data_IF_753920971706
#
_entry.id   IF_753920971706
#
_cell.length_a   1.000
_cell.length_b   1.000
_cell.length_c   1.000
_cell.angle_alpha   90.00
_cell.angle_beta   90.00
_cell.angle_gamma   90.00
#
_symmetry.space_group_name_H-M   'P 1'
#
loop_
_entity.id
_entity.type
_entity.pdbx_description
1 polymer ?
#
# COMPACT_ATOMS: atom_id res chain seq x y z
N UNK A 1 -32.34 -18.90 -2.50
CA UNK A 1 -32.45 -18.78 -3.83
C UNK A 1 -31.41 -18.57 -4.90
N UNK A 2 -31.31 -19.49 -5.48
CA UNK A 2 -30.06 -19.30 -6.31
C UNK A 2 -30.02 -18.27 -7.53
N UNK A 3 -29.10 -17.46 -6.90
CA UNK A 3 -28.65 -16.50 -8.58
C UNK A 3 -27.69 -16.63 -8.78
N UNK A 4 -27.60 -17.91 -9.57
CA UNK A 4 -26.90 -17.94 -10.92
C UNK A 4 -26.96 -16.76 -11.96
N UNK A 5 -26.29 -16.07 -11.31
CA UNK A 5 -26.19 -15.17 -12.50
C UNK A 5 -25.69 -15.33 -13.28
N UNK A 6 -25.97 -15.42 -15.09
CA UNK A 6 -25.11 -15.72 -15.90
C UNK A 6 -23.73 -15.17 -15.92
N UNK A 7 -22.85 -16.30 -16.41
CA UNK A 7 -21.66 -15.57 -16.57
C UNK A 7 -21.05 -14.95 -17.23
N UNK A 8 -20.61 -13.62 -16.84
CA UNK A 8 -20.18 -12.48 -18.07
C UNK A 8 -19.24 -13.08 -18.93
N UNK A 9 -20.07 -12.95 -20.55
CA UNK A 9 -18.85 -13.22 -21.57
C UNK A 9 -18.09 -12.00 -21.10
N UNK A 10 -17.75 -11.27 -20.17
CA UNK A 10 -16.96 -10.27 -21.04
C UNK A 10 -15.02 -11.01 -20.53
N UNK A 11 -14.66 -10.83 -21.77
CA UNK A 11 -13.08 -11.83 -21.24
C UNK A 11 -12.33 -10.10 -21.08
N UNK A 12 -11.33 -9.95 -20.45
CA UNK A 12 -10.36 -8.91 -19.83
C UNK A 12 -9.00 -9.26 -20.88
N UNK A 13 -8.20 -7.96 -21.19
CA UNK A 13 -7.29 -7.48 -21.07
C UNK A 13 -6.28 -7.05 -20.24
N UNK A 14 -5.18 -7.18 -20.07
CA UNK A 14 -4.65 -6.72 -19.18
C UNK A 14 -3.12 -6.13 -19.34
N UNK A 15 -2.54 -5.26 -18.48
CA UNK A 15 -1.33 -4.83 -18.98
C UNK A 15 -0.72 -4.56 -17.64
N UNK A 16 0.35 -5.03 -17.08
CA UNK A 16 1.54 -5.02 -15.95
C UNK A 16 2.67 -4.60 -15.78
N UNK A 17 2.82 -3.76 -14.71
CA UNK A 17 4.34 -2.89 -15.10
C UNK A 17 4.99 -3.30 -13.49
N UNK A 18 6.30 -3.52 -13.74
CA UNK A 18 6.84 -4.15 -12.49
C UNK A 18 8.34 -2.57 -12.03
N UNK A 19 8.17 -2.27 -11.40
CA UNK A 19 8.89 -0.90 -11.24
C UNK A 19 10.14 -1.58 -9.89
N UNK A 20 11.37 -1.04 -10.29
CA UNK A 20 12.07 -1.68 -8.90
C UNK A 20 11.79 -0.34 -8.05
N UNK A 21 12.01 -0.79 -6.55
CA UNK A 21 11.10 0.38 -5.55
C UNK A 21 12.45 1.46 -5.55
N UNK A 22 13.57 1.27 -5.76
CA UNK A 22 14.43 2.32 -6.19
C UNK A 22 14.35 3.58 -7.49
N UNK A 23 13.68 3.23 -7.99
CA UNK A 23 13.48 3.92 -9.68
C UNK A 23 11.74 4.34 -9.36
N UNK A 24 11.54 3.58 -8.35
CA UNK A 24 10.02 4.37 -7.85
C UNK A 24 10.09 5.71 -7.18
N UNK A 25 10.62 5.48 -5.92
CA UNK A 25 11.31 6.63 -5.30
C UNK A 25 11.77 7.95 -6.24
N UNK A 26 12.95 7.81 -6.78
CA UNK A 26 13.26 8.52 -7.57
C UNK A 26 12.10 9.26 -8.89
N UNK A 27 10.98 8.58 -8.67
CA UNK A 27 10.80 8.95 -10.03
C UNK A 27 8.56 8.55 -9.99
N UNK A 28 8.27 8.76 -8.63
CA UNK A 28 7.27 9.05 -7.87
C UNK A 28 5.96 9.54 -8.76
N UNK A 29 6.10 11.20 -8.90
CA UNK A 29 5.30 11.86 -9.72
C UNK A 29 5.28 11.73 -10.92
N UNK A 30 6.54 11.28 -11.95
CA UNK A 30 5.98 10.97 -13.13
C UNK A 30 5.52 9.35 -13.23
N UNK A 31 5.50 8.23 -12.21
CA UNK A 31 4.38 7.14 -12.53
C UNK A 31 3.49 7.64 -12.25
N UNK A 32 2.91 8.56 -11.18
CA UNK A 32 1.67 8.68 -10.64
C UNK A 32 0.77 9.44 -12.42
N UNK A 33 1.39 10.16 -12.62
CA UNK A 33 1.26 10.95 -14.06
C UNK A 33 1.03 10.06 -14.93
N UNK A 34 1.85 8.81 -15.26
CA UNK A 34 1.30 7.94 -16.54
C UNK A 34 0.05 7.40 -15.84
N UNK A 35 0.11 6.67 -14.74
CA UNK A 35 -1.10 5.64 -14.23
C UNK A 35 -2.18 6.62 -14.74
N UNK A 36 -2.64 7.64 -14.29
CA UNK A 36 -3.61 8.52 -14.20
C UNK A 36 -3.59 9.16 -15.98
N UNK A 37 -2.99 8.99 -16.57
CA UNK A 37 -3.30 9.51 -17.84
C UNK A 37 -3.62 8.07 -18.77
N UNK A 38 -3.20 6.62 -18.39
CA UNK A 38 -3.20 5.55 -18.85
C UNK A 38 -4.43 5.42 -18.77
N UNK A 39 -5.21 5.50 -17.45
CA UNK A 39 -6.35 5.62 -16.93
C UNK A 39 -7.90 5.99 -17.58
N UNK A 40 -6.92 7.26 -17.89
CA UNK A 40 -8.01 8.18 -18.88
C UNK A 40 -8.55 8.01 -19.90
N UNK A 41 -7.00 7.32 -20.95
CA UNK A 41 -7.26 6.74 -22.01
C UNK A 41 -8.12 5.35 -22.54
N UNK A 42 -7.48 4.39 -21.42
CA UNK A 42 -8.06 2.94 -21.75
C UNK A 42 -9.24 2.72 -21.15
N UNK A 43 -9.65 3.73 -20.16
CA UNK A 43 -10.97 3.40 -19.15
C UNK A 43 -10.88 2.03 -18.16
N UNK A 44 -10.28 1.62 -17.69
CA UNK A 44 -9.99 0.06 -17.33
C UNK A 44 -11.19 -0.03 -16.36
N UNK A 45 -11.94 -1.37 -16.53
CA UNK A 45 -12.43 -1.80 -15.28
C UNK A 45 -12.27 -2.08 -13.42
N UNK A 46 -10.67 -2.11 -13.76
CA UNK A 46 -10.37 -2.32 -12.47
C UNK A 46 -8.23 -1.73 -12.82
N UNK A 47 -7.81 -1.07 -11.87
CA UNK A 47 -6.17 -1.12 -11.68
C UNK A 47 -6.21 -1.04 -10.48
N UNK A 48 -4.86 -1.65 -9.92
CA UNK A 48 -4.19 -1.90 -8.57
C UNK A 48 -2.79 -1.56 -9.05
N UNK A 49 -2.01 -1.45 -7.53
CA UNK A 49 -0.80 -1.00 -7.23
C UNK A 49 -0.29 -1.47 -6.09
N UNK A 50 1.00 -1.63 -6.19
CA UNK A 50 1.32 -2.26 -4.79
C UNK A 50 2.71 -2.91 -4.77
N UNK A 51 3.17 -3.39 -3.45
CA UNK A 51 4.08 -4.28 -3.31
C UNK A 51 3.95 -5.76 -3.87
N UNK A 52 4.17 -5.93 -5.12
CA UNK A 52 4.55 -7.66 -5.44
C UNK A 52 5.71 -7.80 -5.58
N UNK A 53 5.99 -9.01 -6.01
CA UNK A 53 6.91 -10.27 -6.73
C UNK A 53 6.87 -9.75 -8.14
N UNK A 54 7.96 -9.91 -8.93
CA UNK A 54 7.88 -9.38 -10.56
C UNK A 54 7.78 -10.69 -11.01
N UNK A 55 7.16 -10.94 -11.63
CA UNK A 55 7.17 -11.79 -12.65
C UNK A 55 8.09 -12.15 -13.63
N UNK A 56 9.18 -12.95 -13.53
CA UNK A 56 10.11 -13.39 -14.49
C UNK A 56 9.16 -14.11 -16.07
N UNK A 57 9.81 -13.20 -17.58
CA UNK A 57 8.68 -13.60 -18.47
C UNK A 57 8.79 -15.02 -18.44
N UNK A 58 9.57 -16.05 -18.16
CA UNK A 58 9.77 -17.33 -18.63
C UNK A 58 8.92 -17.80 -18.20
N UNK A 59 8.55 -18.95 -19.41
CA UNK A 59 7.07 -19.22 -18.82
C UNK A 59 7.51 -20.44 -17.69
N UNK A 60 6.68 -20.92 -17.19
CA UNK A 60 6.77 -21.86 -16.08
C UNK A 60 7.11 -21.06 -14.35
N UNK A 61 8.52 -19.72 -14.40
CA UNK A 61 7.66 -19.10 -13.90
C UNK A 61 7.22 -18.73 -12.24
N UNK A 62 6.07 -19.07 -12.63
CA UNK A 62 5.26 -18.14 -12.02
C UNK A 62 5.31 -19.40 -10.77
N UNK A 63 5.20 -20.40 -11.06
CA UNK A 63 5.17 -21.98 -9.94
C UNK A 63 5.90 -21.38 -8.72
N UNK A 64 7.34 -20.97 -9.28
CA UNK A 64 8.27 -20.48 -8.03
C UNK A 64 7.75 -19.24 -7.09
N UNK A 65 7.93 -18.24 -7.82
CA UNK A 65 7.34 -16.85 -7.69
C UNK A 65 5.64 -16.74 -6.49
N UNK A 66 4.90 -18.48 -6.62
CA UNK A 66 3.87 -18.08 -5.69
C UNK A 66 4.39 -18.90 -4.11
N UNK A 67 5.47 -19.51 -4.50
CA UNK A 67 6.12 -20.06 -3.26
C UNK A 67 6.57 -18.84 -2.41
N UNK A 68 7.14 -17.84 -3.04
CA UNK A 68 7.35 -16.85 -1.78
C UNK A 68 6.40 -16.02 -1.35
N UNK A 69 5.78 -15.43 -2.45
CA UNK A 69 3.94 -15.31 -1.93
C UNK A 69 3.69 -15.90 -0.83
N UNK A 70 3.43 -16.83 -0.95
CA UNK A 70 3.09 -17.62 0.30
C UNK A 70 3.84 -17.79 1.32
N UNK A 71 5.34 -17.67 1.48
CA UNK A 71 6.26 -17.55 2.55
C UNK A 71 5.88 -16.22 3.07
N UNK A 72 5.74 -15.32 2.43
CA UNK A 72 5.89 -13.55 3.00
C UNK A 72 4.14 -13.26 3.19
N UNK A 73 3.49 -14.35 2.89
CA UNK A 73 1.73 -13.18 3.55
C UNK A 73 1.33 -13.49 4.63
N UNK A 74 2.02 -15.00 5.52
CA UNK A 74 1.82 -14.54 6.95
C UNK A 74 2.62 -13.42 7.66
N UNK A 75 3.34 -13.00 6.45
CA UNK A 75 4.13 -11.74 7.71
C UNK A 75 3.33 -10.27 6.87
N UNK A 76 3.04 -10.41 6.15
CA UNK A 76 2.95 -8.91 5.28
C UNK A 76 1.79 -8.99 4.63
N UNK A 77 0.56 -7.77 5.42
CA UNK A 77 -0.88 -7.90 4.92
C UNK A 77 -0.86 -6.90 3.62
N UNK A 78 0.43 -6.28 3.59
CA UNK A 78 0.63 -5.09 1.63
C UNK A 78 1.44 -5.89 0.65
N UNK A 79 1.51 -7.17 0.83
CA UNK A 79 1.94 -7.81 0.09
C UNK A 79 0.90 -7.75 -1.08
N UNK A 80 1.18 -7.76 -2.23
CA UNK A 80 0.21 -7.48 -3.49
C UNK A 80 0.39 -9.05 -4.17
N UNK A 81 -0.26 -9.59 -4.38
CA UNK A 81 -0.43 -10.82 -4.95
C UNK A 81 -1.42 -10.43 -6.45
N UNK A 82 -0.95 -11.49 -7.02
CA UNK A 82 -2.20 -11.43 -8.79
C UNK A 82 -1.27 -12.67 -9.48
N UNK A 83 -2.30 -12.74 -10.59
CA UNK A 83 -1.89 -14.11 -11.66
C UNK A 83 -3.53 -13.38 -12.70
N UNK A 84 -2.84 -12.58 -13.21
CA UNK A 84 -3.75 -12.24 -14.76
C UNK A 84 -4.31 -13.05 -15.84
N UNK A 85 -3.58 -14.33 -15.89
CA UNK A 85 -3.99 -15.41 -16.30
C UNK A 85 -4.92 -15.95 -15.83
N UNK A 86 -5.09 -16.66 -14.09
CA UNK A 86 -5.75 -16.86 -13.37
C UNK A 86 -7.53 -16.10 -13.23
N UNK A 87 -6.96 -15.24 -13.27
CA UNK A 87 -8.02 -14.08 -12.74
C UNK A 87 -9.00 -13.67 -13.94
N UNK A 88 -8.09 -13.71 -15.15
CA UNK A 88 -9.58 -13.04 -16.55
C UNK A 88 -10.86 -13.94 -16.40
N UNK A 89 -11.17 -15.01 -15.39
CA UNK A 89 -12.71 -15.23 -15.76
C UNK A 89 -13.21 -15.07 -14.74
N UNK A 90 -12.60 -14.08 -13.72
CA UNK A 90 -13.31 -13.92 -12.46
C UNK A 90 -13.29 -12.72 -12.57
N UNK A 91 -12.42 -11.54 -13.29
CA UNK A 91 -12.70 -10.60 -13.48
C UNK A 91 -14.16 -9.65 -13.37
N UNK A 92 -14.87 -10.69 -13.77
CA UNK A 92 -15.90 -9.91 -14.01
C UNK A 92 -16.78 -10.32 -12.93
N UNK A 93 -16.55 -11.04 -11.93
CA UNK A 93 -17.92 -11.79 -10.77
C UNK A 93 -17.62 -10.80 -9.37
N UNK A 94 -16.29 -9.83 -9.41
CA UNK A 94 -16.19 -8.97 -8.46
C UNK A 94 -14.28 -8.11 -8.29
N UNK A 95 -14.40 -7.64 -7.52
CA UNK A 95 -12.86 -6.65 -7.37
C UNK A 95 -12.11 -7.81 -6.24
N UNK A 96 -11.02 -7.29 -6.38
CA UNK A 96 -10.15 -7.79 -5.36
C UNK A 96 -10.33 -7.02 -4.15
N UNK A 97 -9.78 -7.84 -3.05
CA UNK A 97 -9.05 -6.87 -1.79
C UNK A 97 -8.46 -6.01 -2.33
N UNK A 98 -8.26 -4.81 -0.95
CA UNK A 98 -7.99 -3.56 -1.39
C UNK A 98 -5.84 -3.84 -1.57
N UNK A 99 -5.37 -2.83 -2.46
CA UNK A 99 -3.88 -2.42 -2.83
C UNK A 99 -4.12 -1.18 -2.30
N UNK A 100 -2.27 -0.84 -2.21
CA UNK A 100 -2.14 0.48 -2.11
C UNK A 100 -2.49 1.74 -2.97
N UNK A 101 -2.66 1.90 -4.41
CA UNK A 101 -3.09 2.31 -5.56
C UNK A 101 -4.58 1.32 -5.66
N UNK A 102 -5.67 1.80 -5.78
CA UNK A 102 -7.02 1.41 -6.28
C UNK A 102 -7.58 2.11 -7.30
N UNK A 103 -8.18 1.23 -7.89
CA UNK A 103 -9.05 2.24 -9.19
C UNK A 103 -10.65 1.53 -8.69
N UNK A 104 -11.69 2.53 -8.27
CA UNK A 104 -12.97 1.94 -7.92
C UNK A 104 -13.86 2.59 -9.18
N UNK A 105 -13.56 1.96 -10.10
CA UNK A 105 -14.41 2.38 -11.19
C UNK A 105 -15.82 2.73 -11.03
N UNK A 106 -16.38 3.28 -11.95
CA UNK A 106 -17.98 3.55 -11.87
C UNK A 106 -18.80 2.44 -11.92
N UNK A 107 -18.29 1.48 -13.09
CA UNK A 107 -18.82 -0.32 -13.57
C UNK A 107 -18.76 -0.69 -12.07
N UNK A 108 -17.93 -0.58 -10.84
CA UNK A 108 -18.25 -1.45 -9.48
C UNK A 108 -18.52 -0.37 -8.71
N UNK A 109 -18.61 0.75 -8.52
CA UNK A 109 -19.18 1.26 -7.70
C UNK A 109 -20.78 1.58 -7.77
N UNK A 110 -20.89 1.76 -8.51
CA UNK A 110 -22.54 1.62 -9.20
C UNK A 110 -23.20 0.21 -8.36
N UNK A 111 -22.29 -0.97 -8.32
CA UNK A 111 -23.00 -2.01 -7.79
C UNK A 111 -22.83 -2.19 -6.19
N UNK A 112 -21.88 -0.79 -5.21
CA UNK A 112 -22.41 -0.54 -3.85
C UNK A 112 -23.20 0.52 -3.60
N UNK A 113 -24.40 1.04 -4.66
CA UNK A 113 -25.00 1.78 -4.66
C UNK A 113 -24.45 3.16 -3.75
N UNK A 114 -23.63 3.52 -4.31
CA UNK A 114 -22.95 4.70 -3.77
C UNK A 114 -22.35 5.78 -4.50
N UNK A 115 -22.57 7.34 -4.43
CA UNK A 115 -22.40 8.37 -5.38
C UNK A 115 -21.05 8.39 -5.10
N UNK A 116 -20.15 8.96 -5.88
CA UNK A 116 -18.80 9.30 -5.70
C UNK A 116 -18.45 9.98 -3.98
N UNK A 117 -19.40 11.15 -4.17
CA UNK A 117 -19.33 12.01 -2.77
C UNK A 117 -19.26 11.41 -1.72
N UNK A 118 -20.37 10.17 -1.53
CA UNK A 118 -20.48 9.28 -0.82
C UNK A 118 -19.26 8.21 -0.49
N UNK A 119 -18.77 7.80 -1.57
CA UNK A 119 -17.04 7.24 -1.30
C UNK A 119 -16.62 7.82 -0.99
N UNK A 120 -15.86 9.26 -1.15
CA UNK A 120 -14.81 10.55 -0.77
C UNK A 120 -15.28 10.46 0.66
N UNK A 121 -16.63 10.41 1.15
CA UNK A 121 -16.89 10.81 2.51
C UNK A 121 -16.69 9.10 3.27
N UNK A 122 -17.37 8.48 3.05
CA UNK A 122 -16.55 7.37 3.93
C UNK A 122 -15.43 6.42 3.58
N UNK A 123 -14.19 7.80 3.49
CA UNK A 123 -12.89 7.20 2.52
C UNK A 123 -12.30 8.53 3.78
N UNK A 124 -13.20 9.49 4.29
CA UNK A 124 -12.19 10.59 4.58
C UNK A 124 -11.15 10.30 5.80
N UNK A 125 -9.92 10.68 5.54
CA UNK A 125 -8.93 9.98 5.92
C UNK A 125 -7.92 10.92 5.50
N UNK A 126 -7.19 11.63 6.77
CA UNK A 126 -5.76 12.54 6.26
C UNK A 126 -4.73 11.89 5.03
N UNK A 127 -4.53 10.41 5.40
CA UNK A 127 -3.69 10.00 4.98
C UNK A 127 -4.25 8.52 3.52
N UNK A 128 -5.41 9.15 3.08
CA UNK A 128 -6.45 8.75 1.58
C UNK A 128 -6.03 9.84 0.75
N UNK A 129 -5.74 9.71 -0.65
CA UNK A 129 -5.74 10.67 -1.21
C UNK A 129 -7.12 9.93 -2.42
N UNK A 130 -8.02 10.82 -2.78
CA UNK A 130 -8.78 10.50 -4.02
C UNK A 130 -8.54 11.43 -4.88
N UNK A 131 -8.43 11.10 -6.07
CA UNK A 131 -8.79 11.74 -7.55
C UNK A 131 -9.46 11.23 -8.17
N UNK A 132 -10.60 12.21 -8.50
CA UNK A 132 -11.50 12.22 -9.23
C UNK A 132 -11.26 11.89 -11.03
N UNK A 133 -11.98 10.66 -11.45
CA UNK A 133 -11.43 10.64 -13.17
C UNK A 133 -12.79 10.31 -13.58
N UNK A 134 -12.61 10.53 -15.39
CA UNK A 134 -14.08 10.22 -16.00
C UNK A 134 -13.76 8.74 -15.82
N UNK A 135 -13.50 7.69 -15.59
CA UNK A 135 -13.61 6.39 -15.30
C UNK A 135 -14.03 5.88 -13.83
N UNK A 136 -13.78 6.92 -12.80
CA UNK A 136 -14.21 6.52 -11.49
C UNK A 136 -13.33 6.75 -10.37
N UNK A 137 -13.06 6.73 -9.31
CA UNK A 137 -12.25 6.84 -8.40
C UNK A 137 -11.02 6.07 -8.06
N UNK A 138 -9.41 6.98 -8.38
CA UNK A 138 -8.51 6.95 -8.22
C UNK A 138 -8.20 7.16 -6.52
N UNK A 139 -7.61 5.93 -5.72
CA UNK A 139 -7.69 5.89 -4.21
C UNK A 139 -6.60 5.55 -4.19
N UNK A 140 -5.49 6.03 -3.38
CA UNK A 140 -4.17 6.00 -2.56
C UNK A 140 -4.12 5.69 -1.23
N UNK A 141 -3.76 4.40 -0.24
CA UNK A 141 -3.74 4.64 1.01
C UNK A 141 -2.30 5.00 1.66
N UNK A 142 -1.91 6.22 1.81
CA UNK A 142 -1.00 6.33 2.52
C UNK A 142 0.12 7.64 1.42
N UNK A 143 0.86 7.75 1.76
CA UNK A 143 1.68 8.38 0.71
C UNK A 143 3.07 7.55 -0.59
N UNK A 144 3.27 6.14 0.40
CA UNK A 144 3.60 5.11 -0.68
C UNK A 144 3.03 4.13 -0.46
N UNK A 145 3.40 2.93 -1.13
CA UNK A 145 3.06 1.65 -0.82
C UNK A 145 3.54 0.98 0.22
N UNK A 146 2.95 0.36 1.45
CA UNK A 146 3.55 0.07 2.79
C UNK A 146 3.25 -1.60 2.69
N UNK A 147 4.40 -2.95 3.49
CA UNK A 147 3.97 -4.33 3.28
C UNK A 147 3.63 -4.58 4.49
N UNK A 148 2.79 -3.63 5.31
CA UNK A 148 2.24 -3.65 6.57
C UNK A 148 2.84 -5.30 7.23
N UNK A 149 3.55 -4.77 8.43
CA UNK A 149 4.30 -6.12 9.56
C UNK A 149 3.11 -6.47 9.59
N UNK A 150 2.19 -7.90 9.67
CA UNK A 150 1.54 -8.68 10.87
C UNK A 150 1.63 -8.02 12.40
N UNK A 151 2.82 -8.61 12.39
CA UNK A 151 2.66 -8.13 14.15
C UNK A 151 2.38 -6.03 14.44
N UNK A 152 1.93 -5.52 13.57
CA UNK A 152 1.74 -4.38 13.90
C UNK A 152 -0.01 -4.43 13.89
N UNK A 153 -0.56 -5.88 13.92
CA UNK A 153 -1.78 -5.87 13.86
C UNK A 153 -2.70 -4.69 12.63
N UNK A 154 -3.87 -5.45 12.41
CA UNK A 154 -4.87 -5.32 11.02
C UNK A 154 -4.26 -3.43 10.92
N UNK A 155 -4.00 -3.37 9.56
CA UNK A 155 -3.77 -2.23 9.27
C UNK A 155 -4.96 -1.18 8.48
N UNK A 156 -4.71 0.04 9.17
CA UNK A 156 -6.07 1.11 9.09
C UNK A 156 -6.61 1.30 7.98
N UNK A 157 -5.79 1.91 7.32
CA UNK A 157 -6.28 2.37 5.78
C UNK A 157 -6.69 0.91 4.49
N UNK A 158 -6.11 -0.01 4.42
CA UNK A 158 -6.78 -1.04 3.84
C UNK A 158 -7.98 -1.68 4.47
N UNK A 159 -8.04 -1.84 5.64
CA UNK A 159 -9.06 -2.35 6.64
C UNK A 159 -10.30 -1.40 6.45
N UNK A 160 -9.97 0.21 6.30
CA UNK A 160 -11.09 1.23 5.92
C UNK A 160 -11.81 0.71 4.65
N UNK A 161 -10.84 0.52 4.01
CA UNK A 161 -11.37 0.63 2.03
C UNK A 161 -11.55 -0.57 1.86
N UNK A 162 -11.49 -1.63 3.01
CA UNK A 162 -12.21 -3.16 2.61
C UNK A 162 -13.39 -3.09 3.00
N UNK A 163 -13.63 -2.71 4.31
CA UNK A 163 -15.10 -2.50 4.48
C UNK A 163 -16.01 -1.86 3.44
N UNK A 164 -15.99 -0.66 2.78
CA UNK A 164 -16.57 -0.48 1.59
C UNK A 164 -16.44 -1.20 0.44
N UNK A 165 -15.24 -1.88 0.14
CA UNK A 165 -15.47 -2.82 -0.78
C UNK A 165 -16.47 -3.95 -0.95
N UNK A 166 -16.06 -4.60 0.58
CA UNK A 166 -16.58 -5.91 0.80
C UNK A 166 -17.76 -6.73 -0.01
N UNK A 167 -19.12 -5.53 0.13
CA UNK A 167 -20.13 -6.03 -0.82
C UNK A 167 -19.42 -6.63 -2.16
N UNK A 168 -19.18 -5.78 -3.10
CA UNK A 168 -18.30 -6.14 -4.19
C UNK A 168 -17.31 -7.09 -4.02
N UNK A 169 -16.90 -7.67 -3.05
CA UNK A 169 -15.32 -8.12 -3.33
C UNK A 169 -15.51 -9.73 -3.72
N UNK A 170 -14.64 -10.16 -4.48
CA UNK A 170 -14.45 -11.73 -5.08
C UNK A 170 -14.01 -12.21 -3.81
N UNK A 171 -14.01 -13.16 -2.97
CA UNK A 171 -13.52 -13.99 -2.18
C UNK A 171 -12.79 -14.89 -2.81
N UNK A 172 -13.32 -15.64 -4.00
CA UNK A 172 -13.16 -16.67 -4.62
C UNK A 172 -12.25 -16.01 -6.11
N UNK A 173 -11.64 -15.09 -6.04
CA UNK A 173 -10.75 -14.57 -7.28
C UNK A 173 -9.81 -14.64 -7.19
N UNK A 174 -9.27 -16.24 -8.51
CA UNK A 174 -8.17 -16.72 -8.75
C UNK A 174 -6.94 -15.96 -8.72
N UNK A 175 -6.66 -15.36 -7.99
CA UNK A 175 -5.31 -13.94 -7.90
C UNK A 175 -4.58 -15.01 -7.02
N UNK A 176 -4.31 -16.08 -6.32
CA UNK A 176 -3.39 -16.77 -6.07
C UNK A 176 -3.35 -17.95 -6.76
N UNK A 177 -1.80 -18.59 -6.74
CA UNK A 177 -1.11 -18.77 -7.45
C UNK A 177 -1.59 -21.19 -7.66
N UNK A 178 -1.07 -21.61 -8.19
CA UNK A 178 -1.07 -22.81 -8.14
C UNK A 178 -1.65 -23.37 -6.46
N UNK A 179 -2.38 -24.54 -6.32
CA UNK A 179 -2.38 -25.41 -4.91
C UNK A 179 -1.11 -26.85 -4.88
N UNK A 180 -0.85 -26.81 -3.79
CA UNK A 180 0.00 -27.71 -3.61
C UNK A 180 -0.41 -29.38 -4.56
N UNK A 181 0.82 -29.84 -4.61
CA UNK A 181 0.79 -31.23 -5.40
C UNK A 181 1.36 -32.30 -4.75
N UNK A 182 1.09 -33.58 -4.97
CA UNK A 182 1.51 -34.73 -4.31
C UNK A 182 3.36 -34.77 -4.84
N UNK A 183 4.07 -34.44 -3.72
CA UNK A 183 5.27 -34.34 -3.99
C UNK A 183 6.25 -32.75 -4.25
N UNK A 184 5.27 -32.13 -4.19
CA UNK A 184 5.73 -30.84 -4.12
C UNK A 184 6.36 -30.29 -2.44
N UNK A 185 7.63 -30.10 -2.49
CA UNK A 185 8.32 -29.87 -1.08
C UNK A 185 8.01 -28.62 -0.64
N UNK A 186 7.36 -27.70 -1.26
CA UNK A 186 7.25 -25.83 -0.91
C UNK A 186 5.38 -26.41 -0.31
N UNK A 187 5.56 -25.14 0.48
CA UNK A 187 3.56 -24.72 1.02
C UNK A 187 3.54 -23.74 -0.13
N UNK A 188 2.61 -24.07 -0.38
CA UNK A 188 1.45 -22.79 -1.27
C UNK A 188 -0.09 -22.41 -0.73
N UNK A 189 -0.72 -21.90 -0.70
CA UNK A 189 -2.33 -21.45 -1.07
C UNK A 189 -3.25 -22.67 -1.41
N UNK A 190 -3.79 -23.22 0.01
CA UNK A 190 -4.27 -24.37 -0.59
C UNK A 190 -6.02 -23.39 -0.37
N UNK A 191 -7.17 -23.97 -0.83
CA UNK A 191 -8.73 -23.27 -0.79
C UNK A 191 -8.59 -22.46 1.08
N UNK A 192 -8.68 -23.16 1.68
CA UNK A 192 -8.89 -22.57 2.82
C UNK A 192 -8.46 -21.02 3.26
N UNK A 193 -6.79 -21.09 3.21
CA UNK A 193 -5.76 -20.22 3.23
C UNK A 193 -6.73 -18.99 1.94
N UNK A 194 -6.57 -19.44 0.86
CA UNK A 194 -6.92 -18.27 -0.32
C UNK A 194 -8.14 -17.77 0.46
N UNK A 195 -8.92 -18.08 0.74
CA UNK A 195 -10.00 -17.06 1.37
C UNK A 195 -10.08 -16.78 2.76
N UNK A 196 -8.61 -17.25 3.51
CA UNK A 196 -8.33 -16.16 4.34
C UNK A 196 -7.48 -15.27 3.97
N UNK A 197 -6.86 -14.99 3.01
CA UNK A 197 -6.20 -14.20 2.93
C UNK A 197 -6.92 -13.05 1.81
N UNK A 198 -7.96 -13.28 1.02
CA UNK A 198 -8.75 -12.48 0.64
C UNK A 198 -9.70 -11.79 1.38
N UNK A 199 -9.64 -12.22 2.78
CA UNK A 199 -10.66 -11.68 3.82
C UNK A 199 -9.49 -11.12 5.18
N UNK A 200 -8.35 -11.11 4.37
CA UNK A 200 -6.91 -10.39 5.42
C UNK A 200 -7.26 -9.32 6.30
N UNK A 201 -8.20 -8.03 5.52
CA UNK A 201 -8.95 -6.81 6.09
C UNK A 201 -10.32 -7.04 6.75
N UNK A 202 -10.88 -8.24 6.72
CA UNK A 202 -11.79 -8.09 7.63
C UNK A 202 -11.82 -7.96 8.99
N UNK A 203 -12.68 -7.26 10.16
CA UNK A 203 -12.50 -6.87 11.16
C UNK A 203 -12.53 -8.79 12.19
N UNK A 204 -12.95 -9.00 11.46
CA UNK A 204 -13.35 -11.16 11.55
C UNK A 204 -12.33 -11.73 11.47
N UNK A 205 -11.04 -11.23 10.20
CA UNK A 205 -10.59 -12.46 9.91
C UNK A 205 -9.56 -12.85 10.79
N UNK A 206 -9.19 -13.85 10.91
CA UNK A 206 -7.81 -14.58 11.59
C UNK A 206 -6.28 -15.11 10.97
N UNK A 207 -6.79 -14.30 9.32
CA UNK A 207 -5.01 -14.56 8.61
C UNK A 207 -4.28 -13.70 9.53
N UNK A 208 -2.75 -14.21 9.87
CA UNK A 208 -2.53 -15.59 9.45
C UNK A 208 -2.78 -16.62 10.74
N UNK A 209 -2.99 -16.03 11.88
CA UNK A 209 -3.78 -16.00 13.08
C UNK A 209 -3.67 -15.43 14.33
N UNK A 210 -5.06 -15.28 14.76
CA UNK A 210 -5.61 -14.56 16.07
C UNK A 210 -4.30 -14.32 16.75
N UNK A 211 -3.76 -15.30 17.32
CA UNK A 211 -2.30 -14.89 18.37
C UNK A 211 -1.18 -13.90 17.47
N UNK A 212 -0.65 -14.22 16.28
CA UNK A 212 0.33 -13.46 15.26
C UNK A 212 -0.19 -11.88 15.22
N UNK A 213 -1.37 -11.39 15.17
CA UNK A 213 -1.78 -10.38 15.55
C UNK A 213 -1.94 -9.31 16.32
N UNK A 214 -1.76 -9.97 17.62
CA UNK A 214 -1.66 -9.38 18.88
C UNK A 214 0.00 -8.86 18.79
N UNK A 215 -0.83 -7.47 19.03
CA UNK A 215 0.03 -5.99 19.37
C UNK A 215 1.62 -7.24 20.38
N UNK A 216 3.19 -6.75 19.92
CA UNK A 216 3.64 -6.50 21.25
C UNK A 216 3.45 -5.59 21.88
N UNK A 217 2.76 -6.12 23.09
CA UNK A 217 2.23 -5.34 24.61
C UNK A 217 3.49 -5.89 25.70
N UNK A 218 4.90 -6.44 24.66
CA UNK A 218 5.49 -6.79 25.77
C UNK A 218 6.55 -5.84 26.38
N UNK A 219 5.98 -4.54 27.44
CA UNK A 219 6.71 -3.52 27.82
C UNK A 219 7.69 -4.52 28.55
N UNK A 220 8.86 -5.16 28.03
CA UNK A 220 10.28 -5.99 28.73
C UNK A 220 11.12 -5.42 27.84
N UNK A 221 12.18 -5.36 28.27
CA UNK A 221 13.51 -4.52 27.69
C UNK A 221 14.25 -6.11 27.20
N UNK A 222 14.47 -5.93 25.79
CA UNK A 222 16.00 -5.89 24.91
C UNK A 222 15.58 -6.11 23.22
N UNK A 223 16.13 -5.49 23.03
CA UNK A 223 17.23 -5.44 21.89
C UNK A 223 16.81 -6.28 20.83
N UNK A 224 15.53 -5.38 19.76
CA UNK A 224 15.70 -5.66 18.30
C UNK A 224 14.84 -4.88 17.83
N UNK A 225 14.98 -3.04 18.35
CA UNK A 225 14.22 -2.25 17.52
C UNK A 225 15.22 -1.82 16.54
N UNK A 226 14.78 -1.87 15.09
CA UNK A 226 15.44 -1.04 13.84
C UNK A 226 15.59 0.47 14.84
N UNK A 227 16.65 0.66 14.51
CA UNK A 227 17.14 2.16 14.74
C UNK A 227 16.06 2.83 13.99
N UNK A 228 15.09 3.13 14.23
CA UNK A 228 14.22 4.62 14.03
C UNK A 228 15.00 5.56 15.16
N UNK A 229 16.28 6.30 14.26
CA UNK A 229 16.93 7.41 14.86
C UNK A 229 15.83 8.60 15.28
N UNK A 230 15.62 8.96 16.35
CA UNK A 230 15.34 9.60 17.09
C UNK A 230 15.12 10.65 16.03
N UNK A 231 13.49 11.29 15.96
CA UNK A 231 12.98 12.18 14.65
C UNK A 231 13.71 13.08 14.76
N UNK A 232 15.18 13.50 14.43
CA UNK A 232 15.97 15.03 14.35
C UNK A 232 15.64 16.21 14.04
N UNK A 233 15.11 16.64 15.06
CA UNK A 233 14.58 18.05 15.16
C UNK A 233 15.10 19.05 14.40
N UNK A 234 13.94 19.65 13.18
CA UNK A 234 14.85 20.31 12.39
C UNK A 234 13.89 21.46 12.40
N UNK A 235 14.24 22.87 12.04
CA UNK A 235 13.90 24.47 11.96
C UNK A 235 14.41 24.58 10.70
N UNK A 236 13.83 25.48 9.49
CA UNK A 236 14.16 26.25 8.21
C UNK A 236 14.47 27.59 9.07
N UNK A 237 15.63 28.44 8.02
CA UNK A 237 15.70 29.55 8.49
C UNK A 237 14.92 30.63 8.54
N UNK A 238 14.29 31.78 9.13
CA UNK A 238 13.52 32.97 9.35
C UNK A 238 11.96 32.14 9.81
N UNK A 239 12.17 30.58 10.51
CA UNK A 239 10.82 29.91 11.47
C UNK A 239 11.89 30.55 12.97
N UNK A 240 10.79 30.56 13.42
CA UNK A 240 10.99 30.41 15.18
C UNK A 240 11.55 29.49 15.92
N UNK A 241 12.75 29.00 16.47
CA UNK A 241 13.36 28.25 16.55
C UNK A 241 12.44 27.40 18.03
N UNK A 242 11.85 25.89 17.64
CA UNK A 242 10.91 25.60 18.30
C UNK A 242 11.26 24.67 19.63
N UNK A 243 12.88 25.03 20.01
CA UNK A 243 13.26 24.00 21.08
C UNK A 243 14.97 24.83 21.48
N UNK A 244 15.07 25.17 22.80
CA UNK A 244 16.35 26.05 22.99
C UNK A 244 17.47 25.11 22.62
N UNK A 245 18.53 25.19 22.48
CA UNK A 245 19.82 23.97 22.88
C UNK A 245 20.76 24.63 21.71
N UNK A 246 21.76 23.52 21.32
CA UNK A 246 22.24 23.66 19.99
C UNK A 246 21.90 23.09 18.81
N UNK A 247 22.08 23.70 17.66
CA UNK A 247 21.65 23.34 16.43
C UNK A 247 22.82 23.85 15.39
N UNK A 248 22.79 23.05 14.22
CA UNK A 248 23.59 23.09 12.95
C UNK A 248 23.28 23.05 12.26
N UNK A 249 23.68 24.16 10.97
CA UNK A 249 23.46 24.10 9.62
C UNK A 249 23.51 22.87 9.12
N UNK A 250 22.30 22.84 8.13
CA UNK A 250 23.04 21.29 6.76
C UNK A 250 24.02 22.03 6.20
N UNK A 251 24.14 23.00 5.82
CA UNK A 251 25.10 23.57 4.72
C UNK A 251 26.09 23.47 5.07
N UNK A 252 27.14 23.37 3.48
CA UNK A 252 28.97 23.28 3.92
C UNK A 252 29.56 24.87 3.60
N UNK A 253 30.31 25.18 5.15
CA UNK A 253 30.69 24.02 5.59
C UNK A 253 29.46 24.16 6.54
N UNK A 254 29.68 22.93 7.59
CA UNK A 254 28.43 23.13 9.03
C UNK A 254 28.72 23.60 10.00
N UNK A 255 27.76 24.78 9.99
CA UNK A 255 28.13 25.83 11.35
C UNK A 255 27.19 25.59 12.64
N UNK A 256 27.38 25.38 13.73
CA UNK A 256 27.06 25.37 14.88
C UNK A 256 26.21 26.32 15.61
N UNK A 257 25.14 26.89 16.06
CA UNK A 257 25.07 27.77 16.81
C UNK A 257 23.87 27.34 17.71
N UNK A 258 24.06 27.85 19.40
CA UNK A 258 22.53 27.98 20.25
C UNK A 258 21.96 28.70 19.90
N UNK A 259 20.51 28.33 19.97
CA UNK A 259 19.01 29.21 19.90
C UNK A 259 18.50 29.23 20.94
N UNK A 260 17.77 29.68 21.42
CA UNK A 260 16.44 30.43 22.46
C UNK A 260 15.15 29.92 21.75
N UNK A 261 14.18 29.24 22.56
CA UNK A 261 13.23 29.06 21.74
C UNK A 261 12.62 30.07 21.80
N UNK A 262 11.71 29.63 20.46
CA UNK A 262 10.95 31.51 19.69
C UNK A 262 11.89 31.77 19.55
N UNK A 263 13.31 32.17 18.82
CA UNK A 263 14.42 33.19 18.44
C UNK A 263 14.40 32.85 17.02
N UNK A 264 14.58 33.82 15.74
CA UNK A 264 14.24 33.35 14.74
C UNK A 264 15.91 32.67 13.98
N UNK A 265 15.54 31.66 13.28
CA UNK A 265 16.60 30.68 12.91
C UNK A 265 17.14 31.80 11.82
N UNK A 266 18.43 31.57 11.80
CA UNK A 266 19.02 32.51 10.87
C UNK A 266 19.43 32.19 9.80
N UNK A 267 19.67 32.87 8.82
CA UNK A 267 19.86 32.12 7.34
C UNK A 267 21.46 32.54 6.57
N UNK A 268 21.88 31.36 6.97
CA UNK A 268 22.94 31.50 6.34
C UNK A 268 23.86 32.14 4.85
N UNK A 269 22.20 32.27 3.54
CA UNK A 269 22.39 32.27 2.69
C UNK A 269 22.92 31.13 1.47
N UNK A 270 22.59 29.89 1.94
CA UNK A 270 22.72 28.75 1.81
C UNK A 270 23.07 28.87 0.20
N UNK A 271 23.98 28.31 -0.93
CA UNK A 271 23.99 28.12 -2.38
C UNK A 271 23.28 26.94 -2.75
N UNK A 272 22.53 25.93 -1.71
CA UNK A 272 21.48 25.24 -2.51
C UNK A 272 19.98 25.56 -1.68
N UNK A 273 19.86 26.97 -1.46
CA UNK A 273 18.65 27.32 -1.05
C UNK A 273 18.43 27.60 0.28
N UNK A 274 17.32 26.98 1.03
CA UNK A 274 17.03 27.58 2.14
C UNK A 274 17.88 26.92 3.43
N UNK A 275 18.66 27.57 3.96
CA UNK A 275 19.38 26.71 5.24
C UNK A 275 18.53 26.12 6.33
N UNK A 276 18.31 24.65 6.32
CA UNK A 276 18.19 23.85 7.52
C UNK A 276 18.81 23.61 8.57
N UNK A 277 18.45 23.80 9.61
CA UNK A 277 18.88 23.37 11.08
C UNK A 277 18.51 22.24 11.73
N UNK A 278 19.14 21.67 12.45
CA UNK A 278 19.28 20.72 13.28
C UNK A 278 19.69 20.81 14.55
N UNK A 279 18.93 19.79 15.50
CA UNK A 279 19.43 19.82 16.90
C UNK A 279 20.36 18.91 17.34
N UNK A 280 21.29 19.37 17.77
CA UNK A 280 22.20 18.49 18.32
C UNK A 280 21.81 18.05 19.85
N UNK A 281 20.94 18.36 20.43
CA UNK A 281 20.99 18.22 21.74
C UNK A 281 21.84 18.94 22.83
N UNK A 282 21.46 18.92 23.99
CA UNK A 282 22.12 20.06 24.91
C UNK A 282 22.78 19.07 25.85
#
# INVERSE_FOLDING_TARGET
MNDNSEPSNKVYSSIQFYYRWSWWKENKNAWRQFVLETMEKLKPDQVYSGFSMANPLAFGTRSEVTVWERSLAPRFFGLDIDYPFSMSGSLADGIRPPTWGFLLSDTWREKLDLSRDQIKLSLQHPQIRIDELDSGLWIELGEEPALYPVEDGLPELPALLNKLLKPIRNDHMALLGFGQWDGDPNERFNDADSLRWMRRFDADSDWPSAELRQRRDDGGPDDAASAQEPLELRAYASEACPQAGQWQALDIPPQTRRFEQGEIMSNLDSAYGLTVWRFLNA
#
